data_IF_976902695691
#
_entry.id   IF_976902695691
#
_cell.length_a   1.000
_cell.length_b   1.000
_cell.length_c   1.000
_cell.angle_alpha   90.00
_cell.angle_beta   90.00
_cell.angle_gamma   90.00
#
_symmetry.space_group_name_H-M   'P 1'
#
loop_
_entity.id
_entity.type
_entity.pdbx_description
1 polymer ?
#
# COMPACT_ATOMS: atom_id res chain seq x y z
N UNK A 1 -24.95 13.31 8.66
CA UNK A 1 -24.56 12.64 7.51
C UNK A 1 -23.24 11.51 8.31
N UNK A 2 -23.31 10.85 8.55
CA UNK A 2 -22.32 9.51 9.37
C UNK A 2 -21.72 9.60 8.35
N UNK A 3 -20.22 9.50 8.27
CA UNK A 3 -18.94 9.19 7.76
C UNK A 3 -18.63 7.89 7.82
N UNK A 4 -19.17 7.08 8.79
CA UNK A 4 -18.68 6.06 9.19
C UNK A 4 -19.47 4.91 8.76
N UNK A 5 -20.30 4.84 7.98
CA UNK A 5 -21.54 4.01 7.20
C UNK A 5 -21.85 4.34 5.84
N UNK A 6 -21.19 5.46 5.44
CA UNK A 6 -21.77 5.72 4.19
C UNK A 6 -21.11 5.57 2.70
N UNK A 7 -19.70 4.85 2.45
CA UNK A 7 -18.92 5.08 1.32
C UNK A 7 -18.55 3.60 0.90
N UNK A 8 -19.36 2.93 0.32
CA UNK A 8 -19.66 1.61 0.09
C UNK A 8 -19.18 0.74 -1.23
N UNK A 9 -19.36 -0.32 -1.80
CA UNK A 9 -18.78 -0.29 -3.53
C UNK A 9 -20.01 0.06 -4.47
N UNK A 10 -21.12 0.30 -4.07
CA UNK A 10 -21.69 0.90 -5.26
C UNK A 10 -21.79 2.36 -5.50
N UNK A 11 -21.37 2.72 -4.34
CA UNK A 11 -21.06 4.31 -4.40
C UNK A 11 -19.93 4.83 -5.55
N UNK A 12 -18.75 3.62 -4.88
CA UNK A 12 -17.59 3.27 -5.55
C UNK A 12 -17.35 3.38 -7.15
N UNK A 13 -18.34 2.47 -7.49
CA UNK A 13 -18.81 1.85 -8.75
C UNK A 13 -19.08 3.10 -9.80
N UNK A 14 -20.32 3.57 -9.11
CA UNK A 14 -21.22 5.02 -9.32
C UNK A 14 -19.52 6.23 -9.89
N UNK A 15 -18.72 6.51 -8.56
CA UNK A 15 -17.69 7.28 -8.82
C UNK A 15 -16.67 7.29 -9.81
N UNK A 16 -16.53 5.63 -9.94
CA UNK A 16 -15.31 5.29 -10.96
C UNK A 16 -15.68 4.99 -12.16
N UNK A 17 -17.04 4.88 -12.32
CA UNK A 17 -17.54 5.02 -13.81
C UNK A 17 -17.56 6.35 -14.02
N UNK A 18 -18.15 7.48 -13.36
CA UNK A 18 -18.20 9.02 -13.83
C UNK A 18 -16.12 9.25 -14.21
N UNK A 19 -15.23 8.95 -13.45
CA UNK A 19 -13.95 8.76 -13.61
C UNK A 19 -13.32 8.29 -14.97
N UNK A 20 -13.44 7.36 -14.99
CA UNK A 20 -13.09 6.61 -16.31
C UNK A 20 -13.53 7.06 -17.49
N UNK A 21 -15.44 7.59 -17.52
CA UNK A 21 -15.29 8.77 -18.57
C UNK A 21 -15.06 9.99 -18.86
N UNK A 22 -14.42 10.55 -17.40
CA UNK A 22 -13.81 11.86 -17.57
C UNK A 22 -12.32 11.73 -18.06
N UNK A 23 -11.75 10.97 -17.51
CA UNK A 23 -10.17 10.44 -17.66
C UNK A 23 -9.90 9.89 -19.20
N UNK A 24 -11.48 9.51 -19.80
CA UNK A 24 -11.06 8.37 -21.32
C UNK A 24 -11.51 10.08 -22.34
N UNK A 25 -12.10 10.55 -21.69
CA UNK A 25 -12.67 11.91 -22.78
C UNK A 25 -11.28 12.66 -22.77
N UNK A 26 -10.56 13.07 -21.30
CA UNK A 26 -9.80 14.56 -21.63
C UNK A 26 -8.27 13.80 -22.01
N UNK A 27 -8.05 12.29 -21.72
CA UNK A 27 -6.63 11.95 -21.46
C UNK A 27 -6.34 10.29 -22.60
N UNK A 28 -7.64 9.94 -23.00
CA UNK A 28 -7.36 9.13 -23.49
C UNK A 28 -6.97 7.52 -22.48
N UNK A 29 -6.46 6.45 -22.97
CA UNK A 29 -6.43 4.98 -22.81
C UNK A 29 -5.56 5.52 -21.33
N UNK A 30 -5.21 5.48 -20.04
CA UNK A 30 -4.56 5.70 -18.59
C UNK A 30 -4.84 4.09 -18.23
N UNK A 31 -3.58 4.00 -17.40
CA UNK A 31 -3.58 2.92 -16.38
C UNK A 31 -3.90 3.37 -14.60
N UNK A 32 -4.70 3.06 -13.94
CA UNK A 32 -5.18 3.27 -12.93
C UNK A 32 -4.47 2.00 -11.61
N UNK A 33 -3.96 2.82 -11.07
CA UNK A 33 -3.06 2.21 -9.45
C UNK A 33 -4.15 2.81 -8.58
N UNK A 34 -4.69 1.19 -8.15
CA UNK A 34 -5.75 1.70 -6.72
C UNK A 34 -5.58 0.61 -5.46
N UNK A 35 -5.41 0.93 -4.23
CA UNK A 35 -4.94 0.22 -2.93
C UNK A 35 -6.52 -0.97 -2.38
N UNK A 36 -5.59 -1.85 -2.24
CA UNK A 36 -6.18 -3.05 -1.51
C UNK A 36 -7.99 -2.73 -0.83
N UNK A 37 -8.70 -1.31 -0.60
CA UNK A 37 -9.90 -1.10 0.11
C UNK A 37 -10.77 -2.02 -0.21
N UNK A 38 -11.41 -2.35 0.73
CA UNK A 38 -12.79 -3.40 0.48
C UNK A 38 -14.07 -3.22 -0.31
N UNK A 39 -13.46 -1.85 -0.87
CA UNK A 39 -15.27 -1.46 -1.25
C UNK A 39 -14.77 -0.91 -2.57
N UNK A 40 -13.16 -1.16 -3.00
CA UNK A 40 -12.66 -1.46 -4.32
C UNK A 40 -12.91 -2.85 -5.24
N UNK A 41 -13.45 -4.12 -4.57
CA UNK A 41 -13.80 -5.13 -4.71
C UNK A 41 -15.05 -5.28 -4.19
N UNK A 42 -15.95 -6.23 -4.71
CA UNK A 42 -17.15 -7.09 -3.85
C UNK A 42 -16.71 -8.43 -3.73
N UNK A 43 -15.71 -8.30 -2.66
CA UNK A 43 -15.15 -8.74 -1.59
C UNK A 43 -14.30 -10.53 -2.43
N UNK A 44 -13.24 -11.25 -2.42
CA UNK A 44 -12.65 -12.16 -2.18
C UNK A 44 -11.95 -12.27 -0.70
N UNK A 45 -10.89 -11.31 -0.78
CA UNK A 45 -10.18 -11.39 0.59
C UNK A 45 -10.01 -10.24 1.34
N UNK A 46 -9.85 -10.57 2.83
CA UNK A 46 -9.68 -9.30 3.59
C UNK A 46 -7.89 -9.76 3.82
N UNK A 47 -7.67 -8.14 3.63
CA UNK A 47 -6.15 -8.18 4.25
C UNK A 47 -5.80 -7.89 5.75
N UNK A 48 -5.04 -8.60 6.13
CA UNK A 48 -4.80 -8.61 7.92
C UNK A 48 -4.63 -6.77 8.01
N UNK A 49 -5.08 -6.70 9.39
CA UNK A 49 -4.87 -5.37 10.08
C UNK A 49 -4.66 -5.82 11.61
N UNK A 50 -4.53 -4.63 12.41
CA UNK A 50 -4.42 -5.36 14.27
C UNK A 50 -4.83 -5.74 15.06
N UNK A 51 -6.47 -5.83 13.92
CA UNK A 51 -7.22 -6.64 15.10
C UNK A 51 -7.54 -8.23 14.30
N UNK A 52 -6.64 -8.83 12.94
CA UNK A 52 -6.70 -9.73 12.11
C UNK A 52 -6.18 -10.63 13.52
N UNK A 53 -6.23 -12.00 13.62
CA UNK A 53 -5.51 -13.14 14.21
C UNK A 53 -4.19 -13.17 13.69
N UNK A 54 -3.10 -13.51 14.69
CA UNK A 54 -1.77 -13.80 14.10
C UNK A 54 -1.77 -15.31 13.15
N UNK A 55 -2.44 -15.45 13.56
CA UNK A 55 -2.41 -17.25 12.75
C UNK A 55 -3.27 -16.61 11.08
N UNK A 56 -4.26 -15.93 10.85
CA UNK A 56 -4.65 -15.35 9.90
C UNK A 56 -3.63 -14.19 8.95
N UNK A 57 -2.98 -14.12 9.92
CA UNK A 57 -1.57 -13.23 9.18
C UNK A 57 -1.23 -14.30 8.59
N UNK A 58 -0.70 -14.97 9.02
CA UNK A 58 0.64 -16.04 8.63
C UNK A 58 -0.02 -16.54 7.37
N UNK A 59 -1.25 -16.96 7.14
CA UNK A 59 -1.79 -17.47 6.36
C UNK A 59 -1.93 -16.49 5.36
N UNK A 60 -2.46 -15.22 5.45
CA UNK A 60 -2.21 -14.19 3.94
C UNK A 60 -0.92 -14.51 3.82
N UNK A 61 0.44 -13.99 4.88
CA UNK A 61 1.44 -13.86 4.33
C UNK A 61 2.18 -15.27 3.21
N UNK A 62 1.43 -16.92 3.84
CA UNK A 62 2.15 -18.15 2.76
C UNK A 62 1.25 -17.74 1.46
N UNK A 63 -0.22 -17.81 1.45
CA UNK A 63 -0.67 -17.37 0.10
C UNK A 63 -0.55 -16.04 -0.62
N UNK A 64 0.51 -15.34 -0.37
CA UNK A 64 1.07 -14.14 -0.95
C UNK A 64 2.05 -14.69 -1.42
N UNK A 65 2.81 -16.21 -1.24
CA UNK A 65 4.32 -16.29 -1.33
C UNK A 65 5.57 -15.40 -0.50
N UNK A 66 5.09 -14.80 0.57
CA UNK A 66 6.08 -13.92 1.40
C UNK A 66 6.80 -14.70 2.40
N UNK A 67 7.89 -14.80 2.37
CA UNK A 67 9.00 -15.32 3.52
C UNK A 67 8.86 -15.01 4.99
N UNK A 68 9.04 -15.66 5.87
CA UNK A 68 8.57 -15.13 7.50
C UNK A 68 9.21 -15.72 8.12
N UNK A 69 9.81 -15.50 9.31
CA UNK A 69 10.27 -16.59 10.46
C UNK A 69 9.07 -17.07 11.35
N UNK A 70 9.03 -17.93 11.66
CA UNK A 70 8.04 -18.56 12.63
C UNK A 70 8.58 -17.76 14.12
N UNK A 71 9.65 -17.26 14.15
CA UNK A 71 9.74 -16.54 15.59
C UNK A 71 9.37 -15.01 15.52
N UNK A 72 8.81 -14.87 14.21
CA UNK A 72 8.32 -13.23 13.95
C UNK A 72 6.62 -12.85 15.25
N UNK A 73 6.57 -11.99 16.20
CA UNK A 73 5.79 -11.80 16.84
C UNK A 73 4.78 -10.65 15.70
N UNK A 74 3.18 -11.05 15.81
CA UNK A 74 2.29 -10.47 15.23
C UNK A 74 2.58 -8.91 14.98
N UNK A 75 3.25 -7.89 15.87
CA UNK A 75 3.73 -6.53 15.37
C UNK A 75 4.66 -6.64 13.72
N UNK A 76 5.82 -7.51 13.87
CA UNK A 76 6.59 -7.63 12.97
C UNK A 76 5.65 -8.52 10.90
N UNK A 77 5.15 -9.10 12.24
CA UNK A 77 4.29 -9.90 10.76
C UNK A 77 2.69 -8.79 10.48
N UNK A 78 2.67 -8.09 10.79
CA UNK A 78 1.91 -6.75 10.54
C UNK A 78 2.32 -6.00 9.56
N UNK A 79 3.94 -5.72 10.05
CA UNK A 79 4.49 -5.28 9.40
C UNK A 79 5.46 -5.68 8.15
N UNK A 80 5.52 -7.01 7.86
CA UNK A 80 5.64 -7.39 6.68
C UNK A 80 4.28 -7.71 5.79
N UNK A 81 3.18 -7.85 6.25
CA UNK A 81 2.07 -6.88 5.18
C UNK A 81 1.44 -6.03 5.13
N UNK A 82 1.98 -4.34 6.00
CA UNK A 82 2.23 -3.62 5.71
C UNK A 82 3.70 -3.10 4.57
N UNK A 83 4.39 -3.57 4.73
CA UNK A 83 5.88 -3.34 3.69
C UNK A 83 5.28 -3.24 2.26
N UNK A 84 4.23 -4.80 2.24
CA UNK A 84 3.90 -5.13 0.51
C UNK A 84 2.50 -3.94 -0.01
N UNK A 85 2.48 -3.07 1.30
CA UNK A 85 1.61 -1.87 1.23
C UNK A 85 2.34 -0.71 0.54
N UNK A 86 3.33 -0.49 -0.17
CA UNK A 86 4.00 0.55 -0.63
C UNK A 86 2.44 1.26 -1.44
N UNK A 87 2.10 2.26 -0.93
CA UNK A 87 0.90 3.34 -1.50
C UNK A 87 1.25 4.47 -1.86
N UNK A 88 1.93 4.76 -2.93
CA UNK A 88 2.30 6.19 -3.70
C UNK A 88 0.95 7.52 -3.51
N UNK A 89 -0.44 7.12 -3.03
CA UNK A 89 -1.35 8.17 -2.47
C UNK A 89 -0.13 8.45 -1.15
N UNK A 90 -0.11 7.49 0.14
CA UNK A 90 0.28 8.27 0.65
C UNK A 90 1.60 9.81 0.95
N UNK A 91 2.34 9.48 -0.34
CA UNK A 91 2.88 10.61 -0.37
C UNK A 91 2.31 11.80 -0.54
N UNK A 92 1.61 11.76 -1.52
CA UNK A 92 0.14 12.86 -2.41
C UNK A 92 -0.25 12.82 -0.74
N UNK A 93 -0.89 12.90 -0.57
CA UNK A 93 -1.83 13.21 0.93
C UNK A 93 -0.70 13.23 2.20
N UNK A 94 0.37 13.42 2.06
CA UNK A 94 1.36 14.22 3.22
C UNK A 94 1.95 14.98 2.43
N UNK A 95 2.07 15.55 1.32
CA UNK A 95 2.08 17.12 0.71
C UNK A 95 1.12 17.43 1.18
N UNK A 96 -0.01 17.25 0.95
CA UNK A 96 -1.37 18.05 0.68
C UNK A 96 -1.67 18.09 2.34
N UNK A 97 -1.79 17.37 3.26
CA UNK A 97 -2.09 17.84 4.41
C UNK A 97 -0.89 18.57 5.30
N UNK A 98 0.17 18.28 4.88
CA UNK A 98 1.37 19.11 5.60
C UNK A 98 0.85 20.61 4.49
N UNK A 99 0.43 20.79 3.80
CA UNK A 99 -0.22 22.76 3.31
C UNK A 99 -1.23 23.09 3.52
N UNK A 100 -2.21 21.93 4.00
CA UNK A 100 -3.20 22.19 5.03
C UNK A 100 -3.08 22.70 6.06
N UNK A 101 -2.35 21.94 6.86
CA UNK A 101 -1.85 22.48 7.86
C UNK A 101 -0.99 23.78 8.12
N UNK A 102 -0.03 23.87 7.23
CA UNK A 102 0.53 25.25 7.21
C UNK A 102 0.11 27.14 7.12
N UNK A 103 -1.39 26.04 5.97
CA UNK A 103 -2.05 27.39 5.82
C UNK A 103 -3.27 28.14 6.51
N UNK A 104 -2.86 27.15 8.31
CA UNK A 104 -4.13 27.65 8.97
C UNK A 104 -3.60 29.26 9.74
N UNK A 105 -5.00 29.36 10.89
CA UNK A 105 -6.13 28.34 11.05
C UNK A 105 -7.21 29.00 9.87
N UNK A 106 -8.63 27.39 9.47
CA UNK A 106 -9.33 27.49 8.73
C UNK A 106 -10.47 28.05 10.00
N UNK A 107 -11.66 29.25 8.79
CA UNK A 107 -12.51 29.20 10.11
C UNK A 107 -13.89 28.14 9.48
N UNK A 108 -13.71 27.36 8.86
CA UNK A 108 -14.86 26.63 8.86
C UNK A 108 -14.45 25.28 7.91
N UNK A 109 -15.38 24.45 7.62
CA UNK A 109 -14.83 23.15 6.59
C UNK A 109 -15.08 23.42 5.12
N UNK A 110 -15.60 24.68 4.77
CA UNK A 110 -15.64 25.23 3.72
C UNK A 110 -14.20 25.75 3.21
N UNK A 111 -13.47 26.75 4.04
CA UNK A 111 -12.03 26.84 4.08
C UNK A 111 -11.41 25.43 3.95
N UNK A 112 -11.67 24.59 4.52
CA UNK A 112 -10.43 23.43 4.89
C UNK A 112 -10.71 22.77 3.45
N UNK A 113 -11.83 22.52 2.74
CA UNK A 113 -12.24 22.06 1.21
C UNK A 113 -11.69 22.58 0.38
N UNK A 114 -11.73 23.96 0.69
CA UNK A 114 -10.93 25.20 -1.25
C UNK A 114 -9.35 24.92 -0.52
N UNK A 115 -9.14 24.63 0.45
CA UNK A 115 -7.16 24.79 1.00
C UNK A 115 -7.06 23.22 0.39
N UNK A 116 -7.61 22.25 0.42
CA UNK A 116 -7.38 21.41 0.05
C UNK A 116 -6.95 20.85 -1.54
N UNK A 117 -8.54 21.26 -2.37
CA UNK A 117 -8.55 21.43 -3.49
C UNK A 117 -7.30 22.33 -4.59
N UNK A 118 -7.10 23.19 -3.55
CA UNK A 118 -5.93 24.09 -4.04
C UNK A 118 -4.63 23.83 -3.78
N UNK A 119 -4.12 22.86 -2.67
CA UNK A 119 -3.36 22.01 -2.25
C UNK A 119 -2.81 20.80 -3.39
N UNK A 120 -3.75 20.13 -3.44
CA UNK A 120 -3.82 19.36 -4.87
C UNK A 120 -3.77 20.00 -6.44
N UNK A 121 -4.17 21.37 -6.42
CA UNK A 121 -3.78 21.73 -7.60
C UNK A 121 -2.55 22.25 -7.71
N UNK A 122 -1.70 23.08 -6.43
CA UNK A 122 -0.85 23.67 -7.01
C UNK A 122 0.49 23.00 -6.24
N UNK A 123 0.27 22.09 -5.34
CA UNK A 123 1.49 21.05 -4.73
C UNK A 123 2.30 19.84 -4.98
N UNK A 124 0.64 19.43 -6.11
CA UNK A 124 0.78 17.61 -6.50
C UNK A 124 1.19 18.29 -7.91
N UNK A 125 2.63 18.79 -8.68
CA UNK A 125 3.03 18.86 -9.84
C UNK A 125 4.01 18.14 -10.01
N UNK A 126 4.20 17.27 -11.25
CA UNK A 126 4.91 16.50 -11.90
C UNK A 126 6.32 16.64 -11.19
N UNK A 127 6.95 17.28 -11.06
CA UNK A 127 8.36 17.01 -9.81
C UNK A 127 7.85 16.03 -8.99
N UNK A 128 7.00 16.45 -7.76
CA UNK A 128 6.34 15.68 -6.97
C UNK A 128 6.33 14.64 -7.21
N UNK A 129 5.44 14.34 -8.09
CA UNK A 129 4.37 13.05 -8.59
C UNK A 129 6.19 12.02 -9.00
N UNK A 130 6.84 12.21 -10.04
CA UNK A 130 8.03 11.59 -10.61
C UNK A 130 8.94 11.73 -9.42
N UNK A 131 8.71 12.24 -8.22
CA UNK A 131 9.79 12.30 -6.82
C UNK A 131 9.16 10.88 -6.43
N UNK A 132 7.69 10.58 -6.25
CA UNK A 132 7.52 10.06 -5.24
C UNK A 132 6.83 8.52 -6.51
N UNK A 133 7.21 8.37 -7.65
CA UNK A 133 7.05 7.16 -8.70
C UNK A 133 8.34 6.66 -8.32
N UNK A 134 9.86 7.69 -8.29
CA UNK A 134 10.87 7.27 -8.42
C UNK A 134 11.18 6.56 -6.79
N UNK A 135 10.49 6.98 -5.84
CA UNK A 135 11.05 6.41 -4.81
C UNK A 135 9.84 5.02 -4.38
N UNK A 136 8.85 5.23 -5.02
CA UNK A 136 8.15 3.26 -4.80
C UNK A 136 9.02 2.49 -5.45
N UNK A 137 9.19 2.91 -6.83
CA UNK A 137 10.12 2.18 -8.01
C UNK A 137 11.66 1.63 -7.24
N UNK A 138 12.44 2.34 -6.84
CA UNK A 138 13.19 2.24 -5.97
C UNK A 138 12.91 1.14 -5.04
N UNK A 139 12.24 1.65 -3.94
CA UNK A 139 11.69 0.31 -2.82
C UNK A 139 11.37 -0.74 -3.22
N UNK A 140 10.14 -1.04 -4.29
CA UNK A 140 9.39 -2.26 -5.15
C UNK A 140 11.07 -3.08 -5.72
N UNK A 141 11.89 -2.34 -6.10
CA UNK A 141 13.13 -2.78 -6.71
C UNK A 141 13.81 -3.72 -5.08
N UNK A 142 14.00 -2.88 -4.51
CA UNK A 142 14.87 -3.25 -3.31
C UNK A 142 14.25 -4.48 -2.64
N UNK A 143 12.97 -4.72 -2.73
CA UNK A 143 12.26 -5.29 -2.24
C UNK A 143 12.78 -6.60 -3.32
N UNK A 144 12.06 -6.84 -4.42
CA UNK A 144 12.52 -7.79 -4.92
C UNK A 144 13.84 -8.87 -4.64
N UNK A 145 14.52 -7.56 -4.99
CA UNK A 145 16.56 -7.97 -4.59
C UNK A 145 16.63 -8.33 -2.87
N UNK A 146 15.68 -8.18 -2.14
CA UNK A 146 16.01 -8.90 -0.77
C UNK A 146 15.12 -9.77 -0.85
N UNK A 147 13.79 -10.27 -1.60
CA UNK A 147 13.03 -11.47 -1.95
C UNK A 147 13.86 -12.56 -2.09
N UNK A 148 14.70 -12.32 -3.42
CA UNK A 148 15.47 -13.27 -4.16
C UNK A 148 16.51 -13.61 -3.51
N UNK A 149 17.41 -12.87 -2.60
CA UNK A 149 18.95 -13.08 -1.17
C UNK A 149 17.81 -14.05 -0.21
N UNK A 150 16.86 -13.27 0.17
CA UNK A 150 16.50 -14.20 1.76
C UNK A 150 16.03 -15.93 1.15
N UNK A 151 15.66 -15.91 -0.20
CA UNK A 151 14.69 -17.55 -0.76
C UNK A 151 16.83 -18.11 -1.14
N UNK A 152 17.90 -17.29 -2.03
CA UNK A 152 18.69 -17.75 -1.82
C UNK A 152 19.55 -18.94 -0.48
N UNK A 153 19.72 -17.61 0.69
CA UNK A 153 20.40 -18.27 2.19
C UNK A 153 19.53 -19.57 2.76
N UNK A 154 18.23 -19.92 2.11
CA UNK A 154 17.64 -20.88 2.66
C UNK A 154 17.70 -22.33 1.60
N UNK A 155 19.24 -22.55 0.67
CA UNK A 155 19.13 -23.25 -0.02
C UNK A 155 21.17 -23.52 0.11
N UNK A 156 21.76 -22.98 0.93
CA UNK A 156 22.68 -23.39 0.87
C UNK A 156 23.21 -23.95 2.40
N UNK A 157 23.20 -25.38 2.00
CA UNK A 157 24.12 -26.60 2.20
C UNK A 157 24.02 -27.35 3.76
N UNK A 158 23.03 -28.14 3.83
CA UNK A 158 23.06 -29.25 5.19
C UNK A 158 24.21 -29.94 4.06
N UNK A 159 25.69 -29.51 3.94
CA UNK A 159 26.67 -30.87 3.06
C UNK A 159 27.09 -31.80 4.29
N UNK A 160 26.15 -33.15 3.93
CA UNK A 160 26.40 -33.89 5.15
C UNK A 160 27.86 -34.79 4.52
N UNK A 161 28.81 -34.29 5.74
CA UNK A 161 30.78 -34.74 5.73
C UNK A 161 30.38 -36.06 7.09
N UNK A 162 29.63 -37.24 6.90
CA UNK A 162 29.55 -38.58 7.66
C UNK A 162 30.92 -39.15 7.74
N UNK A 163 31.95 -38.69 7.94
CA UNK A 163 33.11 -39.39 8.44
C UNK A 163 33.02 -40.32 9.91
N UNK A 164 32.61 -41.52 10.01
CA UNK A 164 32.60 -42.32 10.71
C UNK A 164 34.19 -43.42 10.57
N UNK A 165 34.75 -42.75 11.24
CA UNK A 165 35.58 -43.67 11.84
C UNK A 165 36.19 -43.91 13.05
N UNK A 166 35.46 -44.61 14.14
CA UNK A 166 36.69 -45.03 15.29
C UNK A 166 35.86 -46.63 15.39
N UNK A 167 36.87 -47.44 15.29
CA UNK A 167 37.37 -48.88 16.14
C UNK A 167 36.96 -49.92 15.33
#
# INVERSE_FOLDING_TARGET
>A
MDYHGNFNAEIFEDLFSTLCETLHEKYGPVNIHMDGASYHKRRVENIPTSSTKKQEIVEWLTAHNISFSNELRKPELLELVQMHKEKPIEGVWAVVKGEVARSGPHPNLLSIRNTLLDAFKNKINSKVILGLWRKTLKNAKAYFEADENANLIGEESDDYSDTDDDV
#
